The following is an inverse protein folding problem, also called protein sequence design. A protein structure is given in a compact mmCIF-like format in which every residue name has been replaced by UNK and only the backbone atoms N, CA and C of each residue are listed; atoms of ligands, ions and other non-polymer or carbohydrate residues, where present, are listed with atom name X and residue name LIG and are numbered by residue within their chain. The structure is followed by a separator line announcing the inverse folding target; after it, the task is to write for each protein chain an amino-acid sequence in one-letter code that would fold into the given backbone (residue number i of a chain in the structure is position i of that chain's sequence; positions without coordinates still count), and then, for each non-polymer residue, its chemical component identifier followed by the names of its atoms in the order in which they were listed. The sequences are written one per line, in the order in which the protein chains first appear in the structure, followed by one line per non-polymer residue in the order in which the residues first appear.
data_IF_481284617098
#
_entry.id   IF_481284617098
#
_cell.length_a   1.000
_cell.length_b   1.000
_cell.length_c   1.000
_cell.angle_alpha   90.00
_cell.angle_beta   90.00
_cell.angle_gamma   90.00
#
_symmetry.space_group_name_H-M   'P 1'
#
loop_
_entity.id
_entity.type
_entity.pdbx_description
1 polymer ?
#
# COMPACT_ATOMS: atom_id res chain seq x y z
N UNK A 1 22.09 -50.50 22.31
CA UNK A 1 21.12 -50.99 21.54
C UNK A 1 20.63 -49.82 20.95
N UNK A 2 20.86 -48.93 19.68
CA UNK A 2 20.32 -48.96 18.27
C UNK A 2 18.90 -49.22 17.98
N UNK A 3 18.26 -48.71 17.36
CA UNK A 3 17.33 -48.60 16.29
C UNK A 3 16.47 -47.08 15.73
N UNK A 4 16.91 -46.56 14.49
CA UNK A 4 16.24 -45.65 13.87
C UNK A 4 15.13 -46.41 13.12
N UNK A 5 13.64 -45.29 13.31
CA UNK A 5 12.98 -45.29 12.10
C UNK A 5 11.91 -44.33 11.55
N UNK A 6 11.62 -43.52 10.75
CA UNK A 6 10.86 -42.34 10.08
C UNK A 6 9.63 -43.47 9.67
N UNK A 7 8.53 -41.99 9.39
CA UNK A 7 8.01 -41.87 8.36
C UNK A 7 5.95 -42.64 8.74
N UNK A 8 4.96 -42.15 8.07
CA UNK A 8 4.45 -41.30 7.84
C UNK A 8 3.33 -40.50 8.09
N UNK A 9 2.94 -39.13 7.79
CA UNK A 9 1.61 -38.87 7.82
C UNK A 9 1.49 -37.70 6.64
N UNK A 10 0.63 -38.60 5.57
CA UNK A 10 -0.04 -38.19 4.30
C UNK A 10 -1.04 -37.28 5.08
N UNK A 11 -1.34 -35.68 4.89
CA UNK A 11 -2.42 -35.21 5.44
C UNK A 11 -2.63 -34.47 4.02
N UNK A 12 -3.67 -35.48 3.12
CA UNK A 12 -4.34 -35.35 1.91
C UNK A 12 -4.78 -33.25 1.94
N UNK A 13 -4.05 -32.44 1.04
CA UNK A 13 -4.41 -31.38 0.81
C UNK A 13 -4.50 -30.59 -0.75
N UNK A 14 -5.46 -31.72 -1.40
CA UNK A 14 -5.76 -31.44 -2.90
C UNK A 14 -7.26 -31.09 -2.61
N UNK A 15 -8.16 -30.50 -2.24
CA UNK A 15 -8.87 -29.64 -2.99
C UNK A 15 -8.78 -27.98 -3.74
N UNK A 16 -8.14 -27.93 -4.51
CA UNK A 16 -7.63 -26.99 -5.26
C UNK A 16 -8.54 -27.67 -6.49
N UNK A 17 -9.66 -26.32 -7.01
CA UNK A 17 -10.46 -26.43 -8.53
C UNK A 17 -9.09 -26.61 -9.53
N UNK A 18 -8.46 -27.05 -9.71
CA UNK A 18 -7.78 -27.30 -11.19
C UNK A 18 -8.56 -27.76 -11.91
N UNK A 19 -8.88 -27.06 -12.98
CA UNK A 19 -9.61 -27.31 -14.18
C UNK A 19 -8.78 -27.79 -15.28
N UNK A 20 -7.96 -29.18 -15.40
CA UNK A 20 -7.30 -29.69 -16.12
C UNK A 20 -7.77 -29.16 -17.62
N UNK A 21 -6.94 -28.67 -18.49
CA UNK A 21 -7.00 -28.78 -19.44
C UNK A 21 -5.75 -29.81 -20.08
N UNK A 22 -6.40 -30.83 -20.51
CA UNK A 22 -5.78 -31.51 -21.34
C UNK A 22 -4.66 -30.78 -22.68
N UNK A 23 -3.38 -31.36 -22.30
CA UNK A 23 -2.50 -31.19 -23.36
C UNK A 23 -2.57 -32.24 -24.58
N UNK A 24 -3.00 -32.07 -25.64
CA UNK A 24 -2.39 -32.87 -27.08
C UNK A 24 -3.76 -33.37 -27.58
N UNK A 25 -4.64 -32.14 -28.51
CA UNK A 25 -5.46 -33.19 -29.61
C UNK A 25 -4.89 -32.39 -30.83
N UNK A 26 -4.26 -33.11 -31.76
CA UNK A 26 -4.44 -33.12 -33.00
C UNK A 26 -5.33 -32.16 -33.97
N UNK A 27 -5.49 -31.00 -34.95
CA UNK A 27 -6.37 -31.10 -35.66
C UNK A 27 -7.46 -32.03 -35.95
N UNK A 28 -8.73 -31.14 -35.24
CA UNK A 28 -10.07 -32.09 -35.85
C UNK A 28 -11.11 -30.85 -36.00
N UNK A 29 -10.79 -30.00 -37.76
CA UNK A 29 -12.46 -29.40 -37.64
C UNK A 29 -12.65 -28.36 -36.74
N UNK A 30 -12.08 -26.97 -37.41
CA UNK A 30 -12.43 -25.59 -36.70
C UNK A 30 -14.35 -25.73 -36.80
N UNK A 31 -14.56 -25.71 -35.58
CA UNK A 31 -16.19 -25.54 -35.40
C UNK A 31 -16.17 -23.95 -34.84
N UNK A 32 -16.75 -22.70 -35.40
CA UNK A 32 -16.61 -21.46 -35.10
C UNK A 32 -17.08 -21.37 -33.84
N UNK A 33 -15.98 -21.24 -32.80
CA UNK A 33 -16.72 -21.35 -31.43
C UNK A 33 -17.02 -19.37 -31.31
N UNK A 34 -18.10 -19.53 -31.56
CA UNK A 34 -19.42 -18.16 -30.97
C UNK A 34 -18.22 -17.48 -29.65
N UNK A 35 -17.60 -16.15 -30.23
CA UNK A 35 -17.12 -15.48 -29.39
C UNK A 35 -18.56 -14.89 -29.13
N UNK A 36 -19.04 -15.16 -27.73
CA UNK A 36 -20.26 -14.50 -27.41
C UNK A 36 -19.28 -13.00 -26.53
N UNK A 37 -19.23 -12.30 -28.14
CA UNK A 37 -19.21 -11.03 -27.89
C UNK A 37 -19.88 -10.21 -26.81
N UNK A 38 -19.87 -10.21 -24.75
CA UNK A 38 -20.61 -9.48 -24.26
C UNK A 38 -20.09 -7.86 -24.52
N UNK A 39 -21.40 -7.79 -25.55
CA UNK A 39 -21.51 -5.68 -25.94
C UNK A 39 -21.90 -5.19 -24.48
N UNK A 40 -20.68 -5.18 -23.46
CA UNK A 40 -21.51 -4.10 -22.58
C UNK A 40 -21.92 -3.05 -22.90
N UNK A 41 -23.41 -2.06 -22.72
CA UNK A 41 -23.53 -1.01 -23.19
C UNK A 41 -22.46 0.31 -23.22
N UNK A 42 -21.98 0.97 -23.82
CA UNK A 42 -21.27 1.78 -23.93
C UNK A 42 -21.65 3.19 -22.58
N UNK A 43 -22.60 2.89 -21.72
CA UNK A 43 -22.95 3.71 -20.37
C UNK A 43 -22.91 2.48 -19.29
N UNK A 44 -21.99 1.72 -19.54
CA UNK A 44 -22.01 0.18 -18.59
C UNK A 44 -20.62 0.54 -17.56
N UNK A 45 -20.50 1.78 -17.16
CA UNK A 45 -19.34 1.51 -16.54
C UNK A 45 -19.02 0.79 -15.52
N UNK A 46 -17.64 -0.13 -15.08
CA UNK A 46 -17.47 -0.86 -14.21
C UNK A 46 -17.63 -0.52 -12.87
N UNK A 47 -17.69 -1.43 -12.31
CA UNK A 47 -17.59 -1.83 -10.75
C UNK A 47 -16.40 -1.79 -10.10
N UNK A 48 -15.97 -0.88 -9.62
CA UNK A 48 -14.40 -0.86 -8.62
C UNK A 48 -14.75 -1.28 -7.09
N UNK A 49 -14.10 -1.88 -6.70
CA UNK A 49 -14.19 -2.67 -5.31
C UNK A 49 -12.78 -2.95 -4.55
N UNK A 50 -13.02 -2.40 -3.31
CA UNK A 50 -11.89 -2.37 -2.17
C UNK A 50 -12.49 -1.97 -0.97
N UNK A 51 -11.41 -1.66 -0.44
CA UNK A 51 -11.60 -1.73 1.53
C UNK A 51 -10.56 -0.02 1.62
N UNK A 52 -11.01 0.25 2.82
CA UNK A 52 -10.67 1.40 3.26
C UNK A 52 -9.38 1.24 4.40
N UNK A 53 -8.13 1.42 4.33
CA UNK A 53 -7.81 1.15 5.93
C UNK A 53 -6.28 2.23 6.37
N UNK A 54 -6.37 1.92 7.56
CA UNK A 54 -5.44 2.75 8.43
C UNK A 54 -4.20 1.87 8.55
N UNK A 55 -2.98 1.83 7.70
CA UNK A 55 -1.71 0.90 7.79
C UNK A 55 -0.67 0.94 8.95
N UNK A 56 -0.61 2.34 9.72
CA UNK A 56 0.06 2.68 10.48
C UNK A 56 -0.76 1.70 11.74
N UNK A 57 -2.13 1.82 11.82
CA UNK A 57 -2.99 1.16 13.01
C UNK A 57 -2.73 0.02 12.81
N UNK A 58 -3.19 -1.01 11.88
CA UNK A 58 -2.60 -1.98 11.49
C UNK A 58 -1.12 -2.46 11.99
N UNK A 59 -0.45 -1.73 11.34
CA UNK A 59 1.06 -2.20 12.09
C UNK A 59 1.30 -1.57 13.83
N UNK A 60 1.10 -0.87 14.29
CA UNK A 60 1.12 -0.74 15.83
C UNK A 60 0.08 -1.98 16.34
N UNK A 61 -1.04 -2.31 15.75
CA UNK A 61 -1.68 -3.68 16.67
C UNK A 61 -0.46 -5.28 16.42
N UNK A 62 0.18 -4.62 14.65
CA UNK A 62 0.93 -6.14 14.51
C UNK A 62 1.89 -6.12 15.62
N UNK A 63 2.94 -4.92 15.90
CA UNK A 63 3.90 -4.59 16.26
C UNK A 63 3.84 -4.42 18.21
N UNK A 64 2.32 -4.22 18.60
CA UNK A 64 2.45 -4.74 19.69
C UNK A 64 2.19 -6.10 20.43
N UNK A 65 1.39 -6.77 19.24
CA UNK A 65 1.34 -8.26 19.44
C UNK A 65 3.04 -8.64 19.56
N UNK A 66 3.79 -8.52 19.26
CA UNK A 66 5.43 -8.73 18.78
C UNK A 66 5.73 -10.23 17.80
N UNK A 67 7.02 -10.82 18.50
CA UNK A 67 6.98 -11.48 17.19
C UNK A 67 6.36 -13.47 17.26
N UNK A 68 6.28 -13.70 18.69
CA UNK A 68 4.88 -14.79 18.33
C UNK A 68 3.59 -14.62 18.24
N UNK A 69 2.94 -13.47 17.59
CA UNK A 69 1.77 -13.09 16.87
C UNK A 69 1.02 -14.14 16.59
N UNK A 70 -0.09 -15.00 17.02
CA UNK A 70 -0.66 -16.08 16.69
C UNK A 70 -1.46 -15.44 14.82
N UNK A 71 -1.57 -14.19 15.04
CA UNK A 71 -2.42 -13.38 14.23
C UNK A 71 -1.70 -13.00 12.56
N UNK A 72 -1.77 -13.57 11.65
CA UNK A 72 -1.04 -13.54 10.57
C UNK A 72 -1.29 -11.95 9.82
N UNK A 73 -0.58 -11.13 9.26
CA UNK A 73 -0.26 -10.07 9.02
C UNK A 73 -1.22 -9.82 7.68
N UNK A 74 -2.25 -10.00 7.16
CA UNK A 74 -3.04 -10.17 6.26
C UNK A 74 -4.12 -9.29 6.71
N UNK A 75 -3.99 -8.54 5.25
CA UNK A 75 -5.07 -7.77 4.61
C UNK A 75 -6.24 -8.61 4.44
N UNK A 76 -7.37 -9.29 5.02
CA UNK A 76 -8.36 -10.11 4.61
C UNK A 76 -9.50 -9.68 5.80
N UNK A 77 -11.06 -10.17 5.68
CA UNK A 77 -11.85 -9.98 6.41
C UNK A 77 -11.64 -11.24 7.51
N UNK A 78 -12.05 -10.92 8.68
CA UNK A 78 -12.09 -12.10 10.01
C UNK A 78 -10.75 -11.82 10.65
N UNK A 79 -9.71 -11.18 9.60
CA UNK A 79 -8.25 -10.68 10.80
C UNK A 79 -8.45 -9.92 11.58
N UNK A 80 -8.45 -10.11 12.81
CA UNK A 80 -8.74 -8.58 13.52
C UNK A 80 -7.85 -7.37 13.38
N UNK A 81 -6.50 -8.08 13.24
CA UNK A 81 -5.60 -6.93 12.97
C UNK A 81 -6.17 -5.87 12.11
N UNK A 82 -6.34 -6.10 11.04
CA UNK A 82 -6.97 -5.86 9.86
C UNK A 82 -8.40 -5.27 10.28
N UNK A 83 -9.19 -5.60 10.86
CA UNK A 83 -10.46 -5.41 11.53
C UNK A 83 -10.75 -4.13 11.93
N UNK A 84 -9.52 -4.06 12.96
CA UNK A 84 -9.43 -2.92 13.80
C UNK A 84 -8.43 -1.86 13.06
N UNK A 85 -8.30 -1.77 11.79
CA UNK A 85 -7.31 -1.02 10.97
C UNK A 85 -8.78 -0.63 10.04
N UNK A 86 -9.39 -0.70 9.76
CA UNK A 86 -10.95 -0.57 8.69
C UNK A 86 -11.34 0.50 8.89
N UNK A 87 -11.15 1.46 7.88
CA UNK A 87 -12.26 2.90 8.18
C UNK A 87 -13.60 2.57 7.74
N UNK A 88 -14.38 2.68 8.98
CA UNK A 88 -16.44 2.75 8.53
C UNK A 88 -16.33 4.00 8.56
N UNK A 89 -17.91 3.98 7.22
CA UNK A 89 -18.49 4.88 7.00
C UNK A 89 -17.53 5.94 6.62
N UNK A 90 -16.41 6.10 5.74
CA UNK A 90 -15.73 6.99 5.33
C UNK A 90 -15.82 7.04 3.73
N UNK A 91 -15.99 8.70 3.49
CA UNK A 91 -15.51 8.99 1.99
C UNK A 91 -14.64 7.84 1.39
N UNK A 92 -14.38 8.01 0.17
CA UNK A 92 -13.90 6.96 -0.45
C UNK A 92 -13.91 7.78 -2.39
N UNK A 93 -13.07 7.71 -2.99
CA UNK A 93 -13.07 8.23 -4.40
C UNK A 93 -12.13 7.78 -5.30
N UNK A 94 -12.24 7.53 -6.30
CA UNK A 94 -10.92 7.16 -8.03
C UNK A 94 -10.87 8.61 -8.50
N UNK A 95 -9.78 8.70 -7.69
CA UNK A 95 -9.40 9.88 -8.82
C UNK A 95 -8.91 9.64 -10.16
N UNK A 96 -8.93 10.84 -11.32
CA UNK A 96 -8.39 10.61 -12.67
C UNK A 96 -7.56 11.67 -12.84
N UNK A 97 -6.41 11.32 -13.05
CA UNK A 97 -4.83 12.31 -13.54
C UNK A 97 -5.82 13.29 -14.69
N UNK A 98 -6.53 12.61 -15.69
CA UNK A 98 -6.41 13.04 -17.06
C UNK A 98 -7.91 14.40 -16.55
N UNK A 99 -8.81 13.93 -16.07
CA UNK A 99 -9.47 14.96 -15.65
C UNK A 99 -9.50 16.08 -14.70
N UNK A 100 -8.46 15.10 -13.80
CA UNK A 100 -8.36 15.81 -12.62
C UNK A 100 -9.11 16.21 -11.31
N UNK A 101 -10.45 15.30 -11.64
CA UNK A 101 -11.74 15.36 -11.12
C UNK A 101 -11.90 13.61 -10.32
N UNK A 102 -12.57 13.62 -9.16
CA UNK A 102 -13.13 12.47 -8.79
C UNK A 102 -13.83 11.96 -10.07
N UNK A 103 -14.18 10.63 -10.05
CA UNK A 103 -15.08 9.78 -11.40
C UNK A 103 -15.70 9.16 -10.57
N UNK A 104 -15.65 8.78 -9.61
CA UNK A 104 -16.51 8.12 -8.58
C UNK A 104 -16.34 8.40 -7.16
N UNK A 105 -17.37 8.31 -6.59
CA UNK A 105 -17.12 8.68 -5.22
C UNK A 105 -18.69 7.90 -4.25
N UNK A 106 -18.13 7.65 -2.73
CA UNK A 106 -18.98 6.95 -1.84
C UNK A 106 -18.43 6.98 -0.57
N UNK A 107 -19.26 5.78 -0.20
CA UNK A 107 -18.71 6.10 1.56
C UNK A 107 -18.55 4.29 1.84
N UNK A 108 -17.58 3.61 2.27
CA UNK A 108 -17.00 2.39 2.71
C UNK A 108 -18.23 1.95 4.12
N UNK A 109 -18.60 0.84 3.67
CA UNK A 109 -19.35 -0.35 3.91
C UNK A 109 -19.20 -0.26 6.04
N UNK A 110 -20.10 -0.48 6.42
CA UNK A 110 -20.00 -0.54 8.02
C UNK A 110 -18.65 -1.81 8.00
N UNK A 111 -18.44 -2.49 7.06
CA UNK A 111 -17.09 -3.64 7.16
C UNK A 111 -16.03 -2.88 6.76
N UNK A 112 -15.95 -1.89 6.61
CA UNK A 112 -15.03 -0.65 6.17
C UNK A 112 -14.36 -1.01 4.46
N UNK A 113 -15.36 -1.74 3.54
CA UNK A 113 -15.32 -2.71 2.09
C UNK A 113 -16.32 -1.14 1.37
N UNK A 114 -15.78 -0.96 0.31
CA UNK A 114 -16.43 0.27 -0.89
C UNK A 114 -16.20 -0.53 -1.85
N UNK A 115 -17.66 0.07 -2.54
CA UNK A 115 -18.02 -0.50 -3.95
C UNK A 115 -18.38 0.75 -4.74
N UNK A 116 -17.95 1.12 -5.80
CA UNK A 116 -18.19 2.27 -6.46
C UNK A 116 -18.46 1.58 -8.00
N UNK A 117 -20.03 1.98 -8.19
CA UNK A 117 -20.32 1.83 -9.64
C UNK A 117 -20.11 2.89 -10.66
N UNK A 118 -20.14 3.07 -12.27
CA UNK A 118 -20.40 3.25 -13.11
C UNK A 118 -18.90 4.52 -13.52
N UNK A 119 -18.15 3.74 -13.08
CA UNK A 119 -16.30 4.20 -13.14
C UNK A 119 -15.99 3.56 -14.51
N UNK A 120 -15.69 4.92 -15.49
CA UNK A 120 -15.30 4.67 -16.79
C UNK A 120 -14.44 3.75 -17.21
N UNK A 121 -14.81 2.91 -17.80
CA UNK A 121 -13.83 1.88 -18.68
C UNK A 121 -13.16 2.48 -19.92
N UNK A 122 -11.57 2.82 -19.48
CA UNK A 122 -10.70 3.06 -20.00
C UNK A 122 -9.56 2.14 -20.17
N UNK A 123 -8.54 2.02 -21.69
CA UNK A 123 -7.38 1.41 -22.08
C UNK A 123 -6.32 2.50 -21.87
N UNK A 124 -5.27 2.45 -20.96
CA UNK A 124 -4.60 3.83 -20.95
C UNK A 124 -4.41 4.30 -19.51
N UNK A 125 -4.38 5.80 -19.50
CA UNK A 125 -3.99 6.17 -17.45
C UNK A 125 -4.51 5.53 -16.66
N UNK A 126 -4.39 4.81 -15.87
CA UNK A 126 -4.99 4.48 -14.59
C UNK A 126 -6.11 5.27 -13.83
N UNK A 127 -7.00 4.98 -13.21
CA UNK A 127 -7.50 5.43 -11.71
C UNK A 127 -6.52 5.50 -10.57
N UNK A 128 -6.55 6.33 -9.62
CA UNK A 128 -6.53 6.34 -8.40
C UNK A 128 -7.27 6.40 -7.24
N UNK A 129 -6.63 5.29 -6.23
CA UNK A 129 -7.99 5.38 -4.99
C UNK A 129 -7.64 6.99 -4.27
N UNK A 130 -8.59 7.98 -3.62
CA UNK A 130 -8.26 8.74 -2.96
C UNK A 130 -9.18 8.34 -1.81
N UNK A 131 -8.61 9.02 -0.49
CA UNK A 131 -9.28 9.08 0.69
C UNK A 131 -9.27 10.69 1.17
N UNK A 132 -10.43 11.03 0.96
CA UNK A 132 -10.58 12.48 1.62
C UNK A 132 -10.67 12.90 3.26
N UNK A 133 -9.50 13.84 3.31
CA UNK A 133 -9.45 14.69 4.46
C UNK A 133 -10.73 13.81 5.91
N UNK A 134 -10.51 13.53 6.95
CA UNK A 134 -11.53 13.45 7.92
C UNK A 134 -10.85 13.78 9.27
N UNK A 135 -11.87 14.07 10.26
CA UNK A 135 -11.56 13.79 11.65
C UNK A 135 -11.68 12.11 11.81
N UNK A 136 -10.65 11.58 12.91
CA UNK A 136 -11.18 10.77 13.56
C UNK A 136 -12.14 10.49 14.86
N UNK A 137 -12.13 9.33 14.20
CA UNK A 137 -13.56 9.04 15.60
C UNK A 137 -12.11 8.25 16.45
N UNK A 138 -12.28 8.51 18.11
CA UNK A 138 -11.18 8.30 18.94
C UNK A 138 -11.21 7.14 18.88
N UNK A 139 -9.55 6.40 18.33
CA UNK A 139 -9.26 5.03 18.43
C UNK A 139 -9.28 4.07 20.30
N UNK A 140 -9.95 2.83 20.08
CA UNK A 140 -9.98 1.90 21.57
C UNK A 140 -8.82 2.28 22.44
N UNK A 141 -7.68 2.79 22.02
CA UNK A 141 -6.62 2.37 22.34
C UNK A 141 -5.90 3.83 23.21
N UNK A 142 -6.56 4.86 23.43
CA UNK A 142 -6.65 5.98 24.00
C UNK A 142 -5.47 7.02 23.12
N UNK A 143 -5.04 6.51 22.24
CA UNK A 143 -4.28 7.62 21.41
C UNK A 143 -5.26 9.06 20.29
N UNK A 144 -5.18 10.14 20.55
CA UNK A 144 -5.62 11.30 20.25
C UNK A 144 -5.45 10.92 18.61
N UNK A 145 -5.56 10.48 17.87
CA UNK A 145 -5.91 10.89 16.10
C UNK A 145 -6.47 12.18 15.83
N UNK A 146 -5.67 13.19 15.75
CA UNK A 146 -6.16 14.46 15.09
C UNK A 146 -7.11 14.47 14.14
N UNK A 147 -6.95 13.61 13.22
CA UNK A 147 -7.64 13.07 11.55
C UNK A 147 -6.83 12.87 11.67
N UNK A 148 -7.52 12.55 9.56
CA UNK A 148 -6.76 11.51 8.58
C UNK A 148 -6.70 12.91 7.42
N UNK A 149 -5.06 12.55 7.16
CA UNK A 149 -5.06 13.77 5.94
C UNK A 149 -5.31 13.01 4.29
N UNK A 150 -5.91 13.84 3.43
CA UNK A 150 -6.37 13.61 2.32
C UNK A 150 -4.99 12.66 1.47
N UNK A 151 -5.25 11.73 1.28
CA UNK A 151 -4.76 10.28 0.65
C UNK A 151 -4.91 9.94 -0.53
N UNK A 152 -3.79 9.83 -1.77
CA UNK A 152 -4.13 9.56 -3.04
C UNK A 152 -3.03 7.86 -2.90
N UNK A 153 -3.91 6.81 -3.05
CA UNK A 153 -2.69 5.82 -3.30
C UNK A 153 -2.21 5.65 -4.52
N UNK A 154 -0.71 5.31 -4.39
CA UNK A 154 -0.26 4.97 -5.73
C UNK A 154 -0.41 3.90 -6.59
N UNK A 155 -1.47 2.90 -6.12
CA UNK A 155 -1.64 1.65 -6.33
C UNK A 155 -2.74 1.84 -7.72
N UNK A 156 -2.34 1.61 -9.04
CA UNK A 156 -3.06 2.11 -10.22
C UNK A 156 -4.29 0.84 -9.99
N UNK A 157 -5.51 1.66 -10.83
CA UNK A 157 -6.83 0.59 -10.91
C UNK A 157 -6.90 0.87 -12.62
N UNK A 158 -6.82 -0.32 -13.47
CA UNK A 158 -7.22 -0.20 -14.93
C UNK A 158 -8.32 -1.02 -15.14
N UNK A 159 -9.40 -0.33 -15.66
CA UNK A 159 -11.00 -0.82 -16.20
C UNK A 159 -10.75 -1.14 -17.74
N UNK A 160 -10.14 -1.00 -17.94
CA UNK A 160 -9.89 -1.35 -20.08
C UNK A 160 -9.42 -3.10 -19.84
N UNK A 161 -9.60 -3.89 -18.69
CA UNK A 161 -9.19 -5.19 -19.13
C UNK A 161 -11.03 -5.50 -18.61
N UNK A 162 -11.23 -6.57 -19.40
CA UNK A 162 -12.60 -7.50 -18.69
C UNK A 162 -12.14 -8.22 -17.15
N UNK A 163 -12.30 -7.47 -15.95
CA UNK A 163 -12.16 -8.16 -15.24
C UNK A 163 -12.43 -7.38 -13.98
N UNK A 164 -13.05 -7.69 -12.58
CA UNK A 164 -13.22 -7.06 -11.18
C UNK A 164 -12.22 -6.95 -10.51
N UNK A 165 -11.44 -5.77 -10.52
CA UNK A 165 -10.51 -5.03 -9.73
C UNK A 165 -11.38 -5.17 -8.30
N UNK A 166 -10.58 -6.43 -7.72
CA UNK A 166 -11.57 -6.91 -6.46
C UNK A 166 -9.88 -6.75 -5.29
N UNK A 167 -10.35 -6.02 -4.38
CA UNK A 167 -9.13 -5.89 -3.36
C UNK A 167 -8.55 -4.49 -3.49
N UNK A 168 -9.08 -3.02 -3.85
CA UNK A 168 -8.54 -2.54 -4.50
C UNK A 168 -7.93 -2.06 -2.87
N UNK A 169 -6.58 -1.26 -2.50
CA UNK A 169 -6.29 -0.79 -0.66
C UNK A 169 -6.92 1.02 -1.28
N UNK A 170 -7.54 1.42 -0.52
CA UNK A 170 -7.07 2.98 -0.46
C UNK A 170 -6.45 3.12 1.02
N UNK A 171 -6.26 3.99 1.17
CA UNK A 171 -5.06 5.02 2.52
C UNK A 171 -5.78 5.34 3.42
N UNK A 172 -5.87 5.39 3.96
CA UNK A 172 -6.08 7.08 5.37
C UNK A 172 -4.40 6.91 5.88
N UNK A 173 -4.21 7.97 5.72
CA UNK A 173 -2.88 8.66 6.47
C UNK A 173 -3.16 9.28 7.72
N UNK A 174 -2.34 8.87 8.57
CA UNK A 174 -3.09 9.65 9.95
C UNK A 174 -1.93 10.75 10.55
N UNK A 175 -2.51 11.80 10.68
CA UNK A 175 -2.51 13.36 11.79
C UNK A 175 -1.22 13.10 12.56
N UNK A 176 -1.12 11.43 13.54
CA UNK A 176 -0.57 11.59 14.26
C UNK A 176 0.49 10.68 14.33
N UNK A 177 0.89 9.59 12.90
CA UNK A 177 2.15 8.80 12.71
C UNK A 177 3.13 9.19 11.99
N UNK A 178 3.28 8.94 10.52
CA UNK A 178 4.11 8.42 9.99
C UNK A 178 4.19 10.13 9.85
N UNK A 179 3.52 10.85 9.26
CA UNK A 179 3.70 12.39 9.13
C UNK A 179 4.09 13.49 10.17
N UNK A 180 3.63 13.26 11.20
CA UNK A 180 3.74 14.28 12.53
C UNK A 180 5.27 13.63 13.06
N UNK A 181 5.85 12.30 12.76
CA UNK A 181 6.93 12.24 13.40
C UNK A 181 8.02 12.75 12.08
N UNK A 182 8.26 13.42 10.70
CA UNK A 182 8.40 13.80 9.76
C UNK A 182 8.21 14.98 10.36
N UNK A 183 6.93 15.81 10.50
CA UNK A 183 6.96 17.31 10.96
C UNK A 183 7.82 17.53 12.04
N UNK A 184 7.79 17.10 12.73
CA UNK A 184 8.42 16.77 14.19
C UNK A 184 9.95 16.57 13.95
N UNK A 185 10.57 15.92 13.11
CA UNK A 185 11.88 16.43 12.65
C UNK A 185 12.33 17.60 12.21
N UNK A 186 11.50 18.09 10.65
CA UNK A 186 11.44 18.61 10.03
C UNK A 186 11.55 20.35 10.75
N UNK A 187 10.98 20.19 12.12
CA UNK A 187 10.66 20.93 13.09
C UNK A 187 12.53 21.86 13.27
N UNK A 188 12.30 22.91 13.84
CA UNK A 188 13.66 23.87 14.30
C UNK A 188 13.26 24.28 15.50
N UNK A 189 14.28 25.17 16.10
CA UNK A 189 13.62 25.92 17.48
C UNK A 189 13.27 27.06 17.23
N UNK A 190 13.03 27.66 15.89
CA UNK A 190 12.02 28.76 15.61
C UNK A 190 11.05 28.39 14.78
N UNK A 191 10.37 27.03 14.30
CA UNK A 191 9.75 27.10 13.72
C UNK A 191 8.98 25.54 13.55
N UNK A 192 7.80 25.53 14.26
CA UNK A 192 7.15 24.12 14.37
C UNK A 192 6.45 23.68 13.01
N UNK A 193 6.49 22.40 12.78
CA UNK A 193 5.82 21.93 11.76
C UNK A 193 4.96 20.88 12.36
N UNK A 194 3.72 20.58 11.48
CA UNK A 194 2.06 19.70 12.27
C UNK A 194 2.13 18.81 10.96
N UNK A 195 2.03 17.51 11.12
CA UNK A 195 1.59 16.80 9.48
C UNK A 195 0.43 17.71 8.44
N UNK A 196 -0.10 18.36 9.12
CA UNK A 196 -1.39 19.65 8.12
C UNK A 196 -0.22 20.02 7.06
N UNK A 197 0.78 20.78 7.94
CA UNK A 197 2.19 21.64 7.49
C UNK A 197 2.62 20.88 5.87
N UNK A 198 3.08 19.61 5.84
CA UNK A 198 3.96 18.70 4.64
C UNK A 198 2.76 18.61 3.69
N UNK A 199 1.29 19.08 3.98
CA UNK A 199 0.23 18.81 2.92
C UNK A 199 0.19 20.56 2.26
N UNK A 200 0.34 21.44 3.34
CA UNK A 200 0.32 23.06 2.62
C UNK A 200 1.15 23.45 1.27
N UNK A 201 0.96 23.84 0.37
CA UNK A 201 1.52 24.35 -0.87
C UNK A 201 2.31 25.24 -0.70
N UNK A 202 1.65 26.06 0.61
CA UNK A 202 3.11 27.34 1.07
C UNK A 202 3.91 27.28 2.00
N UNK A 203 3.97 25.72 2.32
CA UNK A 203 5.47 25.34 3.11
C UNK A 203 6.41 24.19 2.63
N UNK A 204 5.82 23.25 1.95
CA UNK A 204 5.75 22.04 0.88
C UNK A 204 5.47 21.82 0.03
N UNK A 205 5.93 21.46 -0.99
CA UNK A 205 5.65 21.30 -2.35
C UNK A 205 5.06 19.94 -2.87
N UNK A 206 4.65 18.99 -2.43
CA UNK A 206 4.61 18.01 -1.67
C UNK A 206 4.87 17.12 -1.10
N UNK A 207 4.08 15.52 -0.31
CA UNK A 207 5.04 14.75 0.33
C UNK A 207 4.34 13.37 -0.05
N UNK A 208 5.16 12.40 0.12
CA UNK A 208 5.15 10.70 -0.72
C UNK A 208 5.29 10.06 0.64
N UNK A 209 4.48 9.25 1.31
CA UNK A 209 5.09 7.87 1.90
C UNK A 209 4.94 6.81 1.21
N UNK A 210 5.88 6.00 1.19
CA UNK A 210 6.53 4.26 0.53
C UNK A 210 6.49 3.58 1.62
N UNK A 211 5.53 2.70 1.58
CA UNK A 211 5.88 1.82 2.01
C UNK A 211 6.28 0.09 1.57
N UNK A 212 7.16 -0.16 1.86
CA UNK A 212 7.84 -1.56 1.27
C UNK A 212 7.27 -3.07 1.99
N UNK A 213 6.65 -3.74 1.38
CA UNK A 213 6.13 -4.83 2.15
C UNK A 213 7.14 -6.01 1.40
N UNK A 214 7.85 -7.00 2.47
CA UNK A 214 8.10 -8.71 2.00
C UNK A 214 8.02 -8.86 0.69
N UNK A 215 8.06 -10.02 -0.17
CA UNK A 215 7.75 -10.88 -0.87
C UNK A 215 6.22 -11.51 -0.38
N UNK A 216 5.98 -11.76 -0.84
CA UNK A 216 4.01 -12.70 -0.61
C UNK A 216 3.01 -12.45 -1.61
N UNK A 217 1.46 -12.74 -1.36
CA UNK A 217 0.32 -12.06 -1.74
C UNK A 217 0.31 -10.77 -1.50
N UNK A 218 -0.47 -10.02 -2.14
CA UNK A 218 -0.48 -8.82 -2.21
C UNK A 218 -1.46 -8.29 -0.74
N UNK A 219 -1.75 -9.26 -0.11
CA UNK A 219 -3.02 -9.11 1.56
C UNK A 219 -1.74 -9.34 2.49
N UNK A 220 -0.12 -9.78 1.91
CA UNK A 220 0.57 -10.15 2.94
C UNK A 220 0.93 -8.73 3.46
N UNK A 221 1.15 -7.64 4.32
CA UNK A 221 1.85 -6.32 4.95
C UNK A 221 2.83 -6.60 5.97
N UNK A 222 4.02 -7.23 5.88
CA UNK A 222 4.71 -7.87 6.60
C UNK A 222 6.14 -6.48 6.31
N UNK A 223 6.29 -5.90 7.20
CA UNK A 223 7.26 -4.50 6.81
C UNK A 223 8.56 -4.99 6.07
N UNK A 224 9.11 -4.49 4.90
CA UNK A 224 10.49 -4.98 4.33
C UNK A 224 11.38 -4.21 5.31
N UNK A 225 11.45 -4.02 6.04
CA UNK A 225 12.60 -3.96 6.91
C UNK A 225 14.26 -3.61 6.13
N UNK A 226 14.84 -2.64 6.39
CA UNK A 226 15.93 -1.94 5.97
C UNK A 226 16.08 -1.79 4.67
N UNK A 227 14.96 -1.96 3.69
CA UNK A 227 14.07 -1.37 2.44
C UNK A 227 14.15 0.44 2.35
N UNK A 228 14.65 0.75 0.91
CA UNK A 228 14.93 2.58 1.34
C UNK A 228 14.17 2.60 -0.03
N UNK A 229 13.96 4.07 0.00
CA UNK A 229 13.57 4.25 -1.34
C UNK A 229 14.56 5.82 -2.01
N UNK A 230 14.86 6.02 -3.20
CA UNK A 230 15.05 6.74 -4.37
C UNK A 230 14.49 7.68 -4.67
N UNK A 231 14.59 9.16 -4.39
CA UNK A 231 14.43 10.21 -5.47
C UNK A 231 15.09 11.25 -6.18
N UNK A 232 14.99 11.33 -7.26
CA UNK A 232 15.32 12.55 -8.13
C UNK A 232 15.66 13.53 -7.32
N UNK A 233 14.76 14.36 -6.87
CA UNK A 233 13.73 15.63 -6.40
C UNK A 233 13.41 15.42 -4.93
N UNK A 234 13.90 16.62 -3.92
CA UNK A 234 13.10 16.72 -2.66
C UNK A 234 14.15 15.72 -1.86
N UNK A 235 13.49 16.03 -0.67
CA UNK A 235 14.34 15.17 0.92
C UNK A 235 14.10 13.82 1.05
N UNK A 236 14.96 12.91 0.98
CA UNK A 236 14.71 11.49 1.35
C UNK A 236 14.66 11.50 2.74
N UNK A 237 13.53 10.93 3.76
CA UNK A 237 13.36 11.04 5.03
C UNK A 237 13.32 8.93 5.51
N UNK A 238 14.19 8.64 5.81
CA UNK A 238 13.66 6.96 6.93
C UNK A 238 12.97 7.14 7.70
N UNK A 239 12.28 6.07 7.71
CA UNK A 239 11.13 6.16 8.99
C UNK A 239 11.15 4.79 9.47
N UNK A 240 11.58 5.01 10.93
CA UNK A 240 11.33 3.86 11.93
C UNK A 240 10.57 3.96 12.84
N UNK A 241 10.51 2.90 13.67
CA UNK A 241 9.35 2.72 14.57
C UNK A 241 9.77 2.31 15.53
N UNK A 242 9.45 2.71 17.24
CA UNK A 242 9.71 1.73 18.52
C UNK A 242 8.61 1.69 19.37
N UNK A 243 8.32 1.03 20.15
CA UNK A 243 7.07 1.48 20.92
C UNK A 243 6.94 2.79 21.42
N UNK A 244 5.99 3.70 21.62
CA UNK A 244 5.62 4.84 22.39
C UNK A 244 6.97 5.06 23.61
N UNK A 245 7.03 5.99 23.83
CA UNK A 245 8.04 6.56 25.14
C UNK A 245 9.03 5.88 25.24
N UNK A 246 9.86 5.05 24.94
CA UNK A 246 11.27 4.02 24.97
C UNK A 246 11.82 5.04 24.84
N UNK A 247 12.13 5.67 23.56
CA UNK A 247 13.11 6.06 22.63
C UNK A 247 13.29 7.56 23.86
N UNK A 248 14.71 8.43 23.20
CA UNK A 248 15.24 9.42 23.87
C UNK A 248 14.52 10.25 23.50
N UNK A 249 14.08 11.72 24.05
CA UNK A 249 13.21 12.36 23.86
C UNK A 249 13.83 13.67 22.44
N UNK A 250 15.04 13.15 22.23
CA UNK A 250 15.93 14.16 20.57
C UNK A 250 15.10 13.51 20.06
N UNK A 251 14.61 12.40 19.42
CA UNK A 251 14.38 11.59 18.28
C UNK A 251 12.89 12.01 17.73
N UNK A 252 12.42 13.01 18.90
CA UNK A 252 11.15 13.48 18.08
C UNK A 252 9.80 12.45 17.65
N UNK A 253 10.04 11.49 18.45
CA UNK A 253 8.68 10.42 17.77
C UNK A 253 7.39 10.99 17.85
N UNK A 254 6.64 10.47 17.40
CA UNK A 254 5.13 10.54 17.20
C UNK A 254 4.52 9.77 18.01
N UNK A 255 2.95 10.04 18.45
CA UNK A 255 2.43 9.62 19.02
C UNK A 255 2.14 8.23 18.90
N UNK A 256 2.50 7.36 17.49
CA UNK A 256 1.84 6.22 17.24
C UNK A 256 3.53 5.55 17.13
N UNK A 257 4.25 6.37 17.49
CA UNK A 257 5.61 5.61 17.56
C UNK A 257 6.60 5.75 16.27
N UNK A 258 6.40 6.28 15.63
CA UNK A 258 7.17 6.50 14.43
C UNK A 258 8.06 7.45 14.78
N UNK A 259 9.34 7.40 13.69
CA UNK A 259 10.52 8.78 13.96
C UNK A 259 11.51 8.69 12.81
N UNK A 260 11.77 9.71 12.51
CA UNK A 260 12.90 9.87 11.07
C UNK A 260 14.46 9.53 12.12
N UNK A 261 14.77 8.33 11.27
CA UNK A 261 16.28 7.53 11.64
C UNK A 261 17.33 7.87 10.89
N UNK A 262 18.13 8.96 11.71
CA UNK A 262 19.66 8.70 10.19
C UNK A 262 20.17 8.28 10.02
N UNK A 263 20.62 6.49 10.36
CA UNK A 263 21.32 5.73 10.38
C UNK A 263 20.39 4.37 9.36
N UNK A 264 20.99 4.38 8.35
CA UNK A 264 20.81 3.21 7.45
C UNK A 264 20.93 1.80 7.55
N UNK A 265 21.52 1.78 9.43
CA UNK A 265 21.71 0.41 9.50
C UNK A 265 20.44 -0.24 10.60
N UNK A 266 19.83 0.77 11.18
CA UNK A 266 18.89 0.87 12.01
C UNK A 266 17.00 1.10 11.46
N UNK A 267 17.37 2.33 10.61
CA UNK A 267 16.60 3.15 9.84
C UNK A 267 15.26 2.71 9.22
N UNK A 268 14.55 1.71 8.90
CA UNK A 268 13.34 1.76 7.73
C UNK A 268 12.36 0.29 8.48
N UNK A 269 11.16 0.52 8.85
CA UNK A 269 10.09 -0.39 8.96
C UNK A 269 9.78 -0.45 7.34
N UNK A 270 10.62 -0.26 6.46
CA UNK A 270 10.73 -0.26 5.22
C UNK A 270 9.62 0.86 4.49
N UNK A 271 10.11 2.07 5.53
CA UNK A 271 8.77 3.43 5.28
C UNK A 271 9.84 4.39 4.84
N UNK A 272 9.99 5.43 3.76
CA UNK A 272 10.57 6.21 3.28
C UNK A 272 9.32 7.24 2.99
N UNK A 273 9.76 8.03 3.72
CA UNK A 273 9.16 9.62 3.03
C UNK A 273 9.79 10.75 1.82
N UNK A 274 9.47 11.04 0.87
CA UNK A 274 9.63 12.14 0.07
C UNK A 274 8.85 13.21 0.39
N UNK A 275 10.16 14.15 0.49
CA UNK A 275 9.19 15.64 1.05
C UNK A 275 9.68 16.72 -0.10
N UNK A 276 8.97 17.25 -0.65
CA UNK A 276 9.27 18.11 -1.36
C UNK A 276 9.40 19.68 -1.25
N UNK A 277 10.16 20.17 -1.90
CA UNK A 277 10.60 22.10 -0.89
C UNK A 277 9.46 22.58 -1.60
N UNK A 278 8.81 23.62 -1.13
CA UNK A 278 7.68 24.92 -1.60
C UNK A 278 8.55 24.89 -2.30
N UNK A 279 6.99 25.59 -3.45
CA UNK A 279 7.53 26.04 -5.25
C UNK A 279 6.39 25.04 -6.15
N UNK A 280 6.64 25.34 -7.51
CA UNK A 280 5.77 24.82 -8.49
C UNK A 280 5.79 23.08 -8.51
N UNK A 281 5.25 22.13 -8.72
CA UNK A 281 5.37 20.76 -8.55
C UNK A 281 5.86 20.25 -9.59
N UNK A 282 7.33 19.63 -9.36
CA UNK A 282 8.03 19.46 -9.95
C UNK A 282 7.60 17.65 -10.23
N UNK A 283 8.16 17.06 -11.72
CA UNK A 283 8.10 15.46 -11.60
C UNK A 283 9.59 15.02 -11.37
N UNK A 284 9.24 13.91 -10.43
CA UNK A 284 10.21 13.01 -9.60
C UNK A 284 9.77 11.79 -10.07
N UNK A 285 11.25 11.21 -9.73
CA UNK A 285 11.66 9.26 -10.15
C UNK A 285 11.18 8.90 -9.04
N UNK A 286 11.08 7.79 -8.59
CA UNK A 286 10.45 7.45 -7.04
C UNK A 286 10.98 5.86 -7.58
N UNK A 287 11.85 5.77 -6.72
CA UNK A 287 12.00 3.53 -6.80
C UNK A 287 12.36 3.22 -5.46
N UNK A 288 12.28 2.13 -5.06
CA UNK A 288 12.51 1.49 -4.27
C UNK A 288 14.12 0.52 -3.85
N UNK A 289 15.08 0.44 -3.43
CA UNK A 289 15.87 -0.09 -3.06
C UNK A 289 15.97 -1.23 -1.70
N UNK A 290 16.38 -2.35 -2.24
CA UNK A 290 16.65 -3.30 -0.91
C UNK A 290 18.47 -3.09 -1.01
N UNK A 291 19.39 -2.47 0.10
CA UNK A 291 20.39 -2.44 0.36
C UNK A 291 21.10 -4.03 1.35
N UNK A 292 19.93 -4.97 1.42
CA UNK A 292 20.49 -6.03 2.15
C UNK A 292 20.69 -6.92 1.10
N UNK A 293 21.79 -7.57 2.02
CA UNK A 293 21.85 -8.89 1.35
C UNK A 293 21.88 -10.22 1.98
N UNK A 294 21.37 -10.83 2.03
CA UNK A 294 20.54 -12.20 2.64
C UNK A 294 20.10 -13.24 1.76
N UNK A 295 21.08 -14.26 1.59
CA UNK A 295 20.41 -15.56 0.93
C UNK A 295 19.20 -16.44 1.52
N UNK A 296 19.32 -16.41 2.67
CA UNK A 296 18.22 -16.78 3.29
C UNK A 296 16.68 -16.54 3.14
N UNK A 297 16.63 -15.31 3.11
CA UNK A 297 15.60 -14.48 2.42
C UNK A 297 15.29 -13.92 1.16
N UNK A 298 15.88 -14.35 0.13
CA UNK A 298 15.94 -14.52 -0.94
C UNK A 298 16.08 -12.79 -1.55
N UNK A 299 16.81 -11.71 -0.37
CA UNK A 299 17.43 -10.47 -0.84
C UNK A 299 18.82 -10.18 -1.49
N UNK A 300 19.03 -9.40 -2.46
CA UNK A 300 18.07 -7.88 -2.44
C UNK A 300 16.89 -8.38 -3.13
N UNK A 301 15.90 -7.88 -2.58
CA UNK A 301 14.41 -7.82 -2.85
C UNK A 301 14.23 -7.14 -4.06
N UNK A 302 13.41 -6.79 -5.69
CA UNK A 302 12.75 -6.33 -6.26
C UNK A 302 11.59 -5.25 -5.92
N UNK A 303 11.51 -4.63 -6.28
CA UNK A 303 10.24 -3.42 -6.41
C UNK A 303 9.20 -3.68 -7.45
N UNK A 304 8.32 -2.87 -7.88
CA UNK A 304 7.29 -2.72 -9.18
C UNK A 304 8.05 -0.83 -9.05
N UNK A 305 8.46 -0.62 -10.23
CA UNK A 305 9.46 0.59 -10.55
C UNK A 305 8.10 1.91 -10.65
N UNK A 306 7.80 2.84 -9.98
CA UNK A 306 7.03 3.91 -9.31
C UNK A 306 6.85 4.68 -10.77
N UNK A 307 8.26 4.51 -11.29
CA UNK A 307 8.69 5.79 -12.48
C UNK A 307 8.72 6.88 -12.31
N UNK A 308 8.31 7.79 -12.90
CA UNK A 308 8.34 9.40 -12.70
C UNK A 308 6.55 9.92 -12.87
N UNK A 309 6.70 10.33 -11.07
CA UNK A 309 5.42 10.96 -10.75
C UNK A 309 5.32 12.43 -10.10
N UNK A 310 4.31 12.93 -10.56
CA UNK A 310 4.30 14.36 -10.22
C UNK A 310 3.78 14.03 -8.40
N UNK A 311 4.24 14.92 -7.35
CA UNK A 311 3.47 15.16 -5.93
C UNK A 311 2.85 16.37 -6.20
N UNK A 312 1.42 16.04 -5.82
CA UNK A 312 0.33 17.05 -5.69
C UNK A 312 0.67 18.15 -4.20
N UNK A 313 0.81 18.73 -4.22
CA UNK A 313 0.49 19.62 -3.01
C UNK A 313 -0.81 19.70 -2.77
N UNK A 314 -1.35 19.51 -1.13
CA UNK A 314 -2.59 19.56 -0.74
C UNK A 314 -2.65 17.58 -0.40
N UNK A 315 -2.05 16.83 -0.94
CA UNK A 315 -2.51 15.91 -0.68
C UNK A 315 -1.03 14.83 -0.48
N UNK A 316 -1.19 13.41 0.72
CA UNK A 316 -0.08 12.75 0.91
C UNK A 316 -0.41 11.65 -0.34
N UNK A 317 0.72 11.81 -1.46
CA UNK A 317 1.01 10.21 -2.21
C UNK A 317 1.25 8.93 -1.44
N UNK A 318 0.43 8.32 -1.22
CA UNK A 318 1.04 7.41 -0.92
C UNK A 318 1.26 5.35 -1.27
N UNK A 319 2.47 5.50 -1.42
CA UNK A 319 2.81 3.73 -2.33
C UNK A 319 2.92 2.80 -1.40
N UNK A 320 2.07 1.50 -1.39
CA UNK A 320 2.05 0.13 -0.83
C UNK A 320 2.83 -0.48 -2.19
N UNK A 321 4.22 -0.67 -1.52
CA UNK A 321 5.14 -1.77 -2.44
C UNK A 321 5.33 -2.99 -2.00
N UNK A 322 4.91 -4.28 -3.26
CA UNK A 322 4.96 -5.45 -2.25
C UNK A 322 6.69 -5.84 -2.89
N UNK A 323 7.90 -6.66 -2.02
CA UNK A 323 8.47 -7.01 -2.77
C UNK A 323 8.51 -8.30 -3.54
N UNK A 324 9.11 -8.33 -4.98
CA UNK A 324 9.53 -9.40 -5.50
C UNK A 324 10.63 -10.25 -5.29
N UNK A 325 10.64 -11.57 -5.26
CA UNK A 325 11.98 -12.22 -5.01
C UNK A 325 12.28 -12.38 -6.37
N UNK A 326 13.88 -12.22 -6.49
CA UNK A 326 14.22 -12.17 -7.53
C UNK A 326 14.03 -13.58 -8.76
N UNK A 327 13.54 -12.95 -10.05
CA UNK A 327 13.27 -14.40 -11.31
C UNK A 327 14.94 -14.17 -11.71
N UNK A 328 15.08 -15.53 -12.00
CA UNK A 328 16.14 -15.62 -12.98
C UNK A 328 16.03 -16.07 -14.37
N UNK A 329 14.46 -15.75 -14.67
CA UNK A 329 13.96 -16.15 -16.17
C UNK A 329 12.95 -14.38 -16.29
N UNK A 330 13.50 -13.90 -17.03
CA UNK A 330 12.73 -12.40 -17.57
C UNK A 330 10.95 -12.95 -17.95
N UNK A 331 10.68 -13.71 -17.21
CA UNK A 331 8.81 -13.71 -16.59
C UNK A 331 8.11 -12.34 -16.56
N UNK A 332 6.93 -12.04 -17.39
CA UNK A 332 6.11 -10.96 -16.67
C UNK A 332 5.66 -11.50 -15.49
N UNK A 333 5.34 -10.32 -14.43
CA UNK A 333 5.46 -10.12 -13.29
C UNK A 333 3.70 -11.00 -13.21
N UNK A 334 3.15 -11.73 -12.17
CA UNK A 334 2.39 -12.71 -11.58
C UNK A 334 1.47 -11.26 -11.93
N UNK A 335 -0.01 -12.07 -13.25
CA UNK A 335 -1.26 -11.24 -13.13
C UNK A 335 -2.03 -11.01 -11.73
N UNK A 336 -1.67 -11.30 -10.60
CA UNK A 336 -2.58 -11.14 -9.37
C UNK A 336 -2.47 -9.23 -9.59
N UNK A 337 -1.75 -8.38 -9.73
CA UNK A 337 -1.52 -6.97 -10.19
C UNK A 337 -2.36 -6.76 -11.30
N UNK A 338 -3.85 -5.36 -10.72
CA UNK A 338 -4.40 -5.64 -11.42
C UNK A 338 -3.36 -4.12 -12.71
N UNK A 339 -2.85 -5.05 -13.45
CA UNK A 339 -2.05 -3.77 -14.17
C UNK A 339 -2.60 -4.54 -15.50
N UNK A 340 -2.14 -3.35 -16.53
CA UNK A 340 -2.87 -3.93 -18.14
C UNK A 340 -2.46 -4.81 -18.43
#
# INVERSE_FOLDING_TARGET
MKTSLSFAVVAVLAAGCAFQLPEGSADAGAQPVAKTEYVAPADAGVQVNGYLWDPEAFFGALAACGQDCPIPPLVFSGIPLFEGALQRQAPVALFDPVSTAPVAAGLTSAAGTWNLAHVPARTGVPFFPFAPARASAALPDGGSTTGYLPTLTFRPVATGGWGQCLGISAVQASESGILDAVARHESTTTTTYTAKDLVDPTKFGGVAVLWAFQPGPSSLRVPAFGVNATSTGGKVLKVAWAPPGVLPPMLNQSPRGFYVADDPATASAGITVVLMPAGPPAPVTLALVDPVKDEKTGRPWQFFPLGQVVLAPGVVSYGELQGLLPSTGGGAPPRWLCLP
#
